data_IF_651312108046
#
_entry.id   IF_651312108046
#
_cell.length_a   1.000
_cell.length_b   1.000
_cell.length_c   1.000
_cell.angle_alpha   90.00
_cell.angle_beta   90.00
_cell.angle_gamma   90.00
#
_symmetry.space_group_name_H-M   'P 1'
#
loop_
_entity.id
_entity.type
_entity.pdbx_description
1 polymer ?
#
# COMPACT_ATOMS: atom_id res chain seq x y z
N UNK A 1 -19.94 -11.11 2.51
CA UNK A 1 -19.57 -9.45 2.72
C UNK A 1 -19.84 -8.76 4.00
N UNK A 2 -20.69 -9.07 4.52
CA UNK A 2 -21.37 -8.18 6.12
C UNK A 2 -20.14 -8.39 6.68
N UNK A 3 -19.96 -10.13 7.10
CA UNK A 3 -19.38 -10.43 8.36
C UNK A 3 -17.80 -10.15 7.21
N UNK A 4 -17.24 -9.47 6.23
CA UNK A 4 -16.15 -8.82 6.22
C UNK A 4 -15.73 -7.62 6.57
N UNK A 5 -16.97 -6.39 6.62
CA UNK A 5 -16.68 -5.38 6.85
C UNK A 5 -17.39 -5.50 8.40
N UNK A 6 -17.81 -6.54 9.09
CA UNK A 6 -17.88 -6.26 10.61
C UNK A 6 -16.48 -6.65 11.43
N UNK A 7 -15.47 -7.51 10.68
CA UNK A 7 -14.32 -8.19 11.06
C UNK A 7 -13.24 -6.89 10.45
N UNK A 8 -13.44 -5.70 9.68
CA UNK A 8 -12.58 -4.41 9.43
C UNK A 8 -11.96 -3.47 10.61
N UNK A 9 -10.32 -3.88 11.30
CA UNK A 9 -10.14 -3.31 12.07
C UNK A 9 -10.45 -1.92 12.46
N UNK A 10 -10.95 -0.90 11.34
CA UNK A 10 -11.29 -0.03 11.42
C UNK A 10 -12.20 0.22 11.78
N UNK A 11 -13.17 -0.60 11.30
CA UNK A 11 -14.89 0.08 11.84
C UNK A 11 -14.71 -0.81 13.56
N UNK A 12 -14.79 -1.57 13.59
CA UNK A 12 -13.92 -2.16 15.41
C UNK A 12 -13.30 -0.88 15.81
N UNK A 13 -12.28 -0.53 15.81
CA UNK A 13 -12.04 0.78 16.40
C UNK A 13 -13.18 1.99 16.43
N UNK A 14 -13.62 2.33 15.36
CA UNK A 14 -15.04 3.40 15.21
C UNK A 14 -16.17 2.69 16.49
N UNK A 15 -16.24 1.92 16.01
CA UNK A 15 -17.48 0.99 17.65
C UNK A 15 -16.93 1.22 18.66
N UNK A 16 -15.30 1.01 19.33
CA UNK A 16 -15.08 1.31 20.64
C UNK A 16 -14.91 2.62 20.57
N UNK A 17 -14.66 3.48 19.78
CA UNK A 17 -15.04 5.60 19.81
C UNK A 17 -16.46 4.73 20.58
N UNK A 18 -17.36 4.45 19.85
CA UNK A 18 -18.94 5.54 20.04
C UNK A 18 -19.74 3.93 21.17
N UNK A 19 -18.58 2.97 21.68
CA UNK A 19 -19.17 2.26 22.87
C UNK A 19 -18.58 2.76 24.06
N UNK A 20 -17.20 3.68 23.70
CA UNK A 20 -16.59 4.47 25.05
C UNK A 20 -17.48 5.74 25.27
N UNK A 21 -17.98 6.29 24.67
CA UNK A 21 -18.97 7.88 25.38
C UNK A 21 -19.68 7.72 25.74
N UNK A 22 -20.76 7.17 25.97
CA UNK A 22 -21.83 6.75 27.25
C UNK A 22 -21.17 6.23 28.38
N UNK A 23 -19.92 5.40 28.22
CA UNK A 23 -19.44 5.09 29.63
C UNK A 23 -18.82 6.26 30.27
N UNK A 24 -17.95 7.27 29.04
CA UNK A 24 -17.54 8.10 29.48
C UNK A 24 -18.40 9.37 29.84
N UNK A 25 -19.46 9.87 29.21
CA UNK A 25 -20.27 10.34 29.86
C UNK A 25 -21.13 10.06 31.09
N UNK A 26 -21.56 8.63 31.33
CA UNK A 26 -21.83 8.41 32.31
C UNK A 26 -20.43 8.95 33.95
N UNK A 27 -19.05 8.36 33.87
CA UNK A 27 -18.37 8.71 34.77
C UNK A 27 -17.93 10.46 35.15
N UNK A 28 -17.93 11.08 34.07
CA UNK A 28 -17.97 12.52 33.93
C UNK A 28 -19.28 12.82 34.44
N UNK A 29 -20.47 12.32 34.32
CA UNK A 29 -21.88 13.02 35.25
C UNK A 29 -21.72 12.59 36.59
N UNK A 30 -20.77 11.51 37.30
CA UNK A 30 -20.96 10.73 38.62
C UNK A 30 -20.01 11.64 38.80
N UNK A 31 -18.89 11.81 38.49
CA UNK A 31 -17.89 12.81 38.88
C UNK A 31 -18.08 14.21 38.99
N UNK A 32 -19.16 14.94 38.32
CA UNK A 32 -19.27 15.97 38.78
C UNK A 32 -20.53 16.38 39.64
N UNK A 33 -21.06 14.82 39.45
CA UNK A 33 -22.24 15.01 41.01
C UNK A 33 -21.59 14.99 42.82
N UNK A 34 -20.22 14.46 42.48
CA UNK A 34 -18.92 14.32 43.39
C UNK A 34 -18.59 15.57 43.46
N UNK A 35 -18.91 16.85 42.93
CA UNK A 35 -18.29 17.71 42.80
C UNK A 35 -16.78 18.41 42.62
N UNK A 36 -16.38 16.83 41.29
CA UNK A 36 -15.29 16.91 40.88
C UNK A 36 -15.49 17.80 39.32
N UNK A 37 -14.96 19.15 39.36
CA UNK A 37 -15.61 19.92 37.92
C UNK A 37 -14.13 18.93 37.27
N UNK A 38 -14.21 19.24 36.21
CA UNK A 38 -13.18 18.36 34.75
C UNK A 38 -13.06 19.34 33.91
N UNK A 39 -12.13 18.90 33.25
CA UNK A 39 -11.56 19.86 31.92
C UNK A 39 -12.02 19.18 30.59
N UNK A 40 -12.20 20.14 29.87
CA UNK A 40 -12.75 19.58 28.56
C UNK A 40 -11.16 18.31 27.96
N UNK A 41 -10.52 18.81 28.41
CA UNK A 41 -9.17 17.67 27.73
C UNK A 41 -9.15 16.60 28.80
N UNK A 42 -9.54 16.61 29.95
CA UNK A 42 -9.63 15.71 31.14
C UNK A 42 -10.73 14.50 30.50
N UNK A 43 -11.87 15.01 29.97
CA UNK A 43 -13.16 14.11 29.35
C UNK A 43 -12.81 13.85 28.48
N UNK A 44 -12.00 14.15 27.51
CA UNK A 44 -11.54 13.81 26.14
C UNK A 44 -10.15 12.61 26.32
N UNK A 45 -9.37 12.34 27.34
CA UNK A 45 -8.45 11.75 27.59
C UNK A 45 -9.36 10.15 28.28
N UNK A 46 -10.11 10.46 28.86
CA UNK A 46 -11.10 9.98 29.80
C UNK A 46 -11.89 8.55 28.76
N UNK A 47 -12.02 9.93 27.56
CA UNK A 47 -12.91 9.17 26.43
C UNK A 47 -11.67 8.23 25.46
N UNK A 48 -10.44 8.65 25.39
CA UNK A 48 -9.65 7.98 24.85
C UNK A 48 -8.89 7.26 25.48
N UNK A 49 -9.09 6.63 26.79
CA UNK A 49 -8.55 5.85 27.75
C UNK A 49 -9.34 4.68 27.36
N UNK A 50 -10.90 4.84 27.61
CA UNK A 50 -12.22 4.06 27.80
C UNK A 50 -11.49 3.65 26.00
N UNK A 51 -12.12 3.87 25.41
CA UNK A 51 -11.88 3.81 24.19
C UNK A 51 -10.67 2.66 23.49
N UNK A 52 -9.34 2.95 23.87
CA UNK A 52 -8.13 1.99 23.67
C UNK A 52 -8.66 0.60 24.49
N UNK A 53 -8.65 0.81 26.07
CA UNK A 53 -9.35 -0.78 26.60
C UNK A 53 -10.36 -1.25 26.21
N UNK A 54 -11.51 -0.82 24.96
CA UNK A 54 -12.16 -1.43 24.90
C UNK A 54 -11.53 -2.06 23.01
N UNK A 55 -10.78 -1.71 22.25
CA UNK A 55 -9.88 -2.06 21.63
C UNK A 55 -8.92 -2.63 21.74
N UNK A 56 -8.42 -2.75 22.62
CA UNK A 56 -7.08 -3.50 23.53
C UNK A 56 -8.05 -5.80 23.66
N UNK A 57 -9.78 -4.91 24.35
CA UNK A 57 -10.51 -6.04 24.74
C UNK A 57 -10.82 -6.67 23.11
N UNK A 58 -10.97 -5.84 22.27
CA UNK A 58 -11.41 -6.12 20.79
C UNK A 58 -10.29 -7.16 19.76
N UNK A 59 -9.35 -6.67 20.72
CA UNK A 59 -8.28 -7.84 19.78
C UNK A 59 -7.49 -7.00 18.90
N UNK A 60 -7.51 -5.86 18.92
CA UNK A 60 -7.05 -4.77 17.75
C UNK A 60 -5.46 -4.62 17.92
N UNK A 61 -4.69 -4.71 16.86
CA UNK A 61 -3.30 -4.71 17.27
C UNK A 61 -2.87 -3.43 17.97
N UNK A 62 -1.64 -3.44 18.20
CA UNK A 62 -1.25 -2.55 19.55
C UNK A 62 -1.52 -0.71 18.72
N UNK A 63 -0.93 -0.65 17.83
CA UNK A 63 -1.00 0.58 17.40
C UNK A 63 -2.90 1.26 17.26
N UNK A 64 -3.70 0.55 17.13
CA UNK A 64 -5.08 0.81 17.05
C UNK A 64 -5.13 1.84 18.39
N UNK A 65 -4.92 0.88 19.55
CA UNK A 65 -4.68 1.67 20.72
C UNK A 65 -4.58 3.17 21.51
N UNK A 66 -3.19 3.11 20.46
CA UNK A 66 -2.76 4.36 20.08
C UNK A 66 -3.51 5.24 19.57
N UNK A 67 -4.25 5.35 18.24
CA UNK A 67 -5.20 5.91 17.93
C UNK A 67 -6.50 6.30 18.38
N UNK A 68 -7.06 5.10 18.77
CA UNK A 68 -8.35 5.13 20.41
C UNK A 68 -7.88 6.28 21.00
N UNK A 69 -6.81 5.85 21.74
CA UNK A 69 -6.51 6.94 22.74
C UNK A 69 -6.38 8.57 22.53
N UNK A 70 -5.25 8.89 21.36
CA UNK A 70 -5.43 10.00 21.17
C UNK A 70 -6.75 10.64 20.11
N UNK A 71 -7.26 9.59 19.56
CA UNK A 71 -8.72 10.37 18.99
C UNK A 71 -9.27 11.97 19.49
N UNK A 72 -9.78 11.37 20.50
CA UNK A 72 -10.57 12.72 21.20
C UNK A 72 -9.52 13.38 21.73
N UNK A 73 -8.10 13.51 22.09
CA UNK A 73 -7.98 14.78 22.24
C UNK A 73 -7.38 15.22 20.81
N UNK A 74 -7.05 14.70 19.77
CA UNK A 74 -6.52 15.57 18.80
C UNK A 74 -7.72 15.61 18.01
N UNK A 75 -8.89 15.75 18.39
CA UNK A 75 -10.43 16.26 17.94
C UNK A 75 -10.40 17.40 18.41
N UNK A 76 -10.52 17.42 19.80
CA UNK A 76 -10.40 18.67 20.55
C UNK A 76 -9.48 19.30 20.31
N UNK A 77 -8.09 19.05 19.98
CA UNK A 77 -6.98 19.85 19.82
C UNK A 77 -7.71 20.67 18.30
N UNK A 78 -7.73 20.02 17.22
CA UNK A 78 -8.23 20.50 15.95
C UNK A 78 -9.16 21.05 15.78
N UNK A 79 -10.33 21.13 16.56
CA UNK A 79 -11.24 22.24 17.00
C UNK A 79 -10.84 23.50 17.69
N UNK A 80 -9.56 23.28 18.79
CA UNK A 80 -9.57 24.43 19.49
C UNK A 80 -8.36 25.16 18.23
N UNK A 81 -7.68 24.48 17.27
CA UNK A 81 -6.90 24.83 15.81
C UNK A 81 -7.44 26.00 14.99
N UNK A 82 -9.25 25.69 14.94
CA UNK A 82 -10.35 25.85 14.17
C UNK A 82 -9.94 25.11 12.53
N UNK A 83 -9.28 23.95 12.45
CA UNK A 83 -9.41 23.27 11.79
C UNK A 83 -9.70 23.04 10.68
N UNK A 84 -9.89 23.51 9.34
CA UNK A 84 -11.45 23.63 8.15
C UNK A 84 -11.40 21.92 7.70
N UNK A 85 -12.74 21.81 8.16
CA UNK A 85 -13.07 20.39 7.34
C UNK A 85 -12.93 20.00 5.74
N UNK A 86 -12.58 20.76 5.28
CA UNK A 86 -11.94 20.94 3.99
C UNK A 86 -10.38 20.17 4.10
N UNK A 87 -9.62 20.60 4.99
CA UNK A 87 -8.32 20.28 5.44
C UNK A 87 -8.53 18.43 5.16
N UNK A 88 -9.25 18.34 6.15
CA UNK A 88 -9.50 16.40 6.18
C UNK A 88 -10.04 15.84 5.10
N UNK A 89 -10.91 16.49 4.13
CA UNK A 89 -11.21 16.02 3.46
C UNK A 89 -10.25 15.97 2.41
N UNK A 90 -9.44 16.88 2.13
CA UNK A 90 -8.23 16.96 0.97
C UNK A 90 -7.01 15.94 1.63
N UNK A 91 -7.32 15.79 2.90
CA UNK A 91 -6.07 14.40 3.89
C UNK A 91 -6.66 13.25 3.29
N UNK A 92 -8.41 13.03 2.97
CA UNK A 92 -8.92 11.92 3.29
C UNK A 92 -8.26 11.58 1.66
N UNK A 93 -9.21 12.18 0.72
CA UNK A 93 -8.75 12.23 -0.72
C UNK A 93 -7.31 11.91 -1.38
N UNK A 94 -6.49 12.56 -0.42
CA UNK A 94 -5.21 12.10 -0.78
C UNK A 94 -4.64 10.48 -0.77
N UNK A 95 -4.78 9.92 0.84
CA UNK A 95 -4.49 8.85 0.89
C UNK A 95 -5.70 7.75 0.59
N UNK A 96 -6.63 8.00 0.33
CA UNK A 96 -7.57 7.10 -0.60
C UNK A 96 -7.27 7.19 -2.24
N UNK A 97 -6.93 8.07 -2.90
CA UNK A 97 -6.07 8.17 -4.26
C UNK A 97 -4.64 7.51 -4.23
N UNK A 98 -4.31 7.35 -2.87
CA UNK A 98 -2.95 6.90 -3.08
C UNK A 98 -2.54 5.36 -2.68
N UNK A 99 -3.79 4.94 -1.80
CA UNK A 99 -3.71 3.69 -1.39
C UNK A 99 -5.04 3.10 -1.64
N UNK A 100 -5.79 3.27 -2.75
CA UNK A 100 -7.25 2.70 -3.15
C UNK A 100 -7.44 1.96 -3.34
N UNK A 101 -7.09 0.38 -3.43
CA UNK A 101 -7.55 -0.61 -3.48
C UNK A 101 -6.84 -1.37 -2.30
N UNK A 102 -5.46 -1.19 -1.40
CA UNK A 102 -5.20 -2.00 -0.35
C UNK A 102 -5.71 -2.76 0.48
N UNK A 103 -7.49 -1.88 0.70
CA UNK A 103 -7.90 -2.50 1.66
C UNK A 103 -8.65 -4.00 0.86
N UNK A 104 -8.90 -4.38 -0.41
CA UNK A 104 -9.03 -5.06 -1.17
C UNK A 104 -7.50 -6.54 -1.39
N UNK A 105 -6.60 -5.76 -2.46
CA UNK A 105 -5.69 -6.17 -2.83
C UNK A 105 -4.75 -6.80 -1.49
N UNK A 106 -4.30 -5.97 -0.37
CA UNK A 106 -3.65 -6.00 0.54
C UNK A 106 -2.09 -5.61 0.05
N UNK A 107 -1.66 -4.53 -0.96
CA UNK A 107 -0.46 -4.36 -1.44
C UNK A 107 -1.11 -2.95 -1.23
N UNK A 108 -0.04 -2.25 0.04
CA UNK A 108 0.24 -1.57 0.05
C UNK A 108 1.50 -0.38 -0.95
N UNK A 109 1.56 1.31 -0.98
CA UNK A 109 2.31 1.12 -1.82
C UNK A 109 3.47 1.20 -0.82
N UNK A 110 4.70 0.38 -1.71
CA UNK A 110 6.36 0.56 -1.30
C UNK A 110 7.14 0.71 -2.73
N UNK A 111 7.68 1.95 -2.68
CA UNK A 111 8.69 1.63 -4.02
C UNK A 111 9.83 0.87 -3.87
N UNK A 112 10.00 0.16 -4.90
CA UNK A 112 11.72 -0.54 -5.05
C UNK A 112 11.93 0.64 -5.28
N UNK A 113 14.09 0.54 -5.04
CA UNK A 113 14.77 1.49 -4.89
C UNK A 113 15.96 0.56 -6.30
N UNK A 114 16.78 1.96 -6.75
CA UNK A 114 17.84 2.26 -7.56
C UNK A 114 18.87 0.63 -7.62
N UNK A 115 19.11 0.08 -6.14
CA UNK A 115 20.02 -0.79 -6.39
C UNK A 115 19.40 -2.05 -7.11
N UNK A 116 17.80 -2.37 -7.05
CA UNK A 116 17.10 -2.92 -7.33
C UNK A 116 16.94 -3.18 -8.73
N UNK A 117 16.35 -1.87 -9.53
CA UNK A 117 16.53 -1.23 -10.66
C UNK A 117 17.81 -1.90 -11.39
N UNK A 118 19.38 -1.38 -10.80
CA UNK A 118 20.46 -1.88 -11.84
C UNK A 118 20.48 -3.38 -11.59
N UNK A 119 20.22 -4.03 -10.86
CA UNK A 119 20.13 -5.75 -11.23
C UNK A 119 18.87 -5.97 -12.18
N UNK A 120 17.74 -5.41 -12.07
CA UNK A 120 16.66 -5.52 -13.02
C UNK A 120 17.61 -5.24 -14.26
N UNK A 121 18.09 -4.16 -14.66
CA UNK A 121 18.82 -3.37 -15.95
C UNK A 121 20.21 -4.57 -16.24
N UNK A 122 20.90 -5.34 -15.43
CA UNK A 122 21.66 -6.17 -15.89
C UNK A 122 21.18 -7.51 -16.32
N UNK A 123 19.77 -7.85 -15.27
CA UNK A 123 19.50 -8.94 -16.16
C UNK A 123 19.07 -9.09 -17.47
N UNK A 124 18.58 -8.00 -17.98
CA UNK A 124 17.88 -7.17 -19.08
C UNK A 124 19.38 -7.03 -20.44
N UNK A 125 20.23 -7.05 -19.74
CA UNK A 125 21.35 -6.23 -20.84
C UNK A 125 21.52 -6.93 -22.08
N UNK A 126 21.48 -8.05 -22.33
CA UNK A 126 21.39 -9.20 -23.30
C UNK A 126 20.46 -9.21 -24.09
N UNK A 127 19.23 -8.75 -23.76
CA UNK A 127 17.81 -8.98 -24.42
C UNK A 127 17.23 -6.96 -25.49
N UNK A 128 18.31 -7.25 -26.77
CA UNK A 128 17.57 -6.15 -27.55
C UNK A 128 16.38 -5.96 -27.75
N UNK A 129 15.86 -5.01 -27.99
CA UNK A 129 14.60 -4.31 -27.66
C UNK A 129 13.43 -4.95 -26.98
N UNK A 130 13.98 -5.37 -25.48
CA UNK A 130 12.61 -6.31 -24.68
C UNK A 130 11.97 -5.29 -24.16
N UNK A 131 10.97 -6.37 -24.13
CA UNK A 131 9.40 -5.58 -23.31
C UNK A 131 9.48 -5.78 -22.23
N UNK A 132 9.30 -4.93 -21.49
CA UNK A 132 9.39 -5.14 -19.76
C UNK A 132 7.72 -4.53 -19.23
N UNK A 133 7.67 -5.30 -18.27
CA UNK A 133 5.92 -4.55 -17.72
C UNK A 133 6.34 -4.61 -16.09
N UNK A 134 6.20 -3.27 -15.42
CA UNK A 134 5.95 -3.56 -13.76
C UNK A 134 4.76 -3.74 -13.54
N UNK A 135 4.58 -4.50 -13.08
CA UNK A 135 2.75 -4.74 -11.91
C UNK A 135 3.03 -4.36 -10.65
N UNK A 136 1.97 -3.26 -10.69
CA UNK A 136 2.18 -2.33 -9.03
C UNK A 136 3.04 -1.12 -9.53
N UNK A 137 3.33 -0.71 -10.48
CA UNK A 137 4.43 0.24 -10.79
C UNK A 137 4.34 1.35 -9.73
N UNK A 138 3.67 2.18 -9.23
CA UNK A 138 3.53 2.58 -8.10
C UNK A 138 3.71 4.56 -9.02
N UNK A 139 4.65 4.93 -8.51
CA UNK A 139 5.43 6.09 -9.30
C UNK A 139 6.50 6.18 -10.81
N UNK A 140 6.36 5.02 -11.04
CA UNK A 140 6.72 4.53 -12.00
C UNK A 140 8.61 4.50 -12.00
N UNK A 141 9.02 4.05 -10.94
CA UNK A 141 10.34 4.37 -10.74
C UNK A 141 11.32 3.79 -11.84
N UNK A 142 11.27 2.17 -11.16
CA UNK A 142 11.74 1.73 -12.83
C UNK A 142 11.62 1.15 -13.70
N UNK A 143 10.39 1.79 -14.55
CA UNK A 143 10.15 2.00 -15.42
C UNK A 143 11.03 3.23 -15.93
N UNK A 144 10.66 4.61 -15.78
CA UNK A 144 11.15 5.48 -16.16
C UNK A 144 13.07 5.22 -16.13
N UNK A 145 13.62 4.70 -15.39
CA UNK A 145 15.12 4.33 -15.35
C UNK A 145 15.71 3.53 -16.28
N UNK A 146 14.23 2.48 -16.42
CA UNK A 146 14.78 1.22 -17.64
C UNK A 146 14.74 1.97 -19.33
N UNK A 147 13.41 2.85 -18.88
CA UNK A 147 13.60 3.52 -19.69
C UNK A 147 14.17 4.75 -20.70
N UNK A 148 15.31 5.01 -19.51
CA UNK A 148 16.16 5.91 -19.69
C UNK A 148 17.77 5.40 -20.43
N UNK A 149 17.94 4.10 -19.75
CA UNK A 149 19.05 3.66 -19.77
C UNK A 149 18.90 3.11 -20.88
N UNK A 150 17.81 2.59 -21.42
CA UNK A 150 17.75 1.12 -22.68
C UNK A 150 16.49 2.01 -23.74
N UNK A 151 17.12 3.03 -24.57
CA UNK A 151 16.14 3.78 -25.76
C UNK A 151 15.56 2.46 -26.56
N UNK A 152 16.13 1.14 -26.75
CA UNK A 152 15.89 0.13 -27.65
C UNK A 152 14.46 -0.74 -27.09
N UNK A 153 14.36 -0.18 -25.52
CA UNK A 153 13.32 -1.31 -25.11
C UNK A 153 12.38 -0.77 -25.09
N UNK A 154 11.46 -1.52 -24.99
CA UNK A 154 10.08 -0.95 -24.55
C UNK A 154 9.57 -1.29 -22.82
N UNK A 155 9.01 -0.29 -22.07
CA UNK A 155 9.14 0.11 -20.85
C UNK A 155 7.53 0.20 -20.44
N UNK A 156 6.83 -0.77 -19.91
CA UNK A 156 5.38 -0.05 -19.09
C UNK A 156 5.49 -0.27 -17.62
N UNK A 157 4.37 0.46 -17.37
CA UNK A 157 3.84 0.31 -16.30
C UNK A 157 2.26 0.36 -15.90
N UNK A 158 1.95 -0.71 -15.11
CA UNK A 158 0.20 -0.65 -14.42
C UNK A 158 0.16 -0.88 -13.09
N UNK A 159 -0.73 0.09 -12.80
CA UNK A 159 -1.07 0.99 -11.62
C UNK A 159 -2.48 0.78 -11.40
N UNK A 160 -2.91 -0.15 -10.16
CA UNK A 160 -4.27 0.39 -10.03
C UNK A 160 -4.83 1.43 -9.60
N UNK A 161 -3.81 2.09 -8.37
CA UNK A 161 -4.33 3.30 -7.86
C UNK A 161 -4.21 4.53 -8.36
N UNK A 162 -4.99 5.46 -8.38
CA UNK A 162 -5.16 6.35 -9.42
C UNK A 162 -4.17 7.51 -9.56
N UNK A 163 -3.52 8.11 -8.07
CA UNK A 163 -2.69 8.70 -7.69
C UNK A 163 -1.11 7.90 -8.31
N UNK A 164 -0.65 7.17 -7.53
CA UNK A 164 0.27 6.99 -8.37
C UNK A 164 0.29 7.05 -10.00
N UNK A 165 -0.54 6.52 -10.68
CA UNK A 165 -0.69 6.07 -11.65
C UNK A 165 -0.41 7.10 -12.88
N UNK A 166 -1.15 8.68 -12.03
CA UNK A 166 -1.14 10.06 -12.58
C UNK A 166 -0.04 10.68 -12.31
N UNK A 167 0.50 10.06 -11.06
CA UNK A 167 2.14 11.10 -11.04
C UNK A 167 3.22 10.02 -12.02
N UNK A 168 2.91 8.86 -12.15
CA UNK A 168 4.37 8.33 -13.10
C UNK A 168 3.56 8.74 -14.41
N UNK A 169 2.36 8.68 -14.68
CA UNK A 169 1.96 9.51 -16.28
C UNK A 169 2.84 10.86 -16.77
N UNK A 170 2.86 12.04 -15.47
CA UNK A 170 2.98 12.83 -15.37
C UNK A 170 4.68 12.76 -15.10
N UNK A 171 5.25 12.47 -14.72
CA UNK A 171 6.38 12.27 -14.27
C UNK A 171 7.38 11.76 -15.81
N UNK A 172 6.58 10.96 -16.54
CA UNK A 172 6.95 10.26 -17.82
C UNK A 172 7.05 11.14 -18.89
N UNK A 173 5.79 12.37 -19.34
CA UNK A 173 5.84 13.22 -20.07
C UNK A 173 6.85 14.84 -19.73
N UNK A 174 7.05 14.93 -18.38
CA UNK A 174 8.11 15.84 -18.13
C UNK A 174 9.01 15.32 -18.75
N UNK A 175 9.69 14.43 -18.94
CA UNK A 175 11.34 13.82 -18.72
C UNK A 175 11.52 13.24 -20.50
N UNK A 176 10.16 13.64 -20.92
CA UNK A 176 9.99 13.17 -22.38
C UNK A 176 10.31 11.82 -22.60
N UNK A 177 10.19 10.30 -21.66
CA UNK A 177 10.42 9.09 -21.72
C UNK A 177 9.24 8.57 -22.81
N UNK A 178 9.79 7.76 -23.47
CA UNK A 178 9.29 6.60 -24.06
C UNK A 178 8.36 5.78 -22.99
N UNK A 179 8.44 5.51 -21.54
CA UNK A 179 7.78 4.78 -20.92
C UNK A 179 6.23 4.72 -21.01
N UNK A 180 5.62 3.95 -20.70
CA UNK A 180 3.88 3.85 -20.78
C UNK A 180 3.60 3.05 -19.81
N UNK A 181 2.17 4.20 -19.14
CA UNK A 181 1.99 3.76 -17.86
C UNK A 181 0.64 3.57 -18.08
N UNK A 182 -0.09 2.44 -17.79
CA UNK A 182 -1.44 1.96 -18.11
C UNK A 182 -2.23 2.14 -16.60
N UNK A 183 -3.20 2.48 -16.43
CA UNK A 183 -4.37 2.65 -15.23
C UNK A 183 -5.29 1.42 -15.46
N UNK A 184 -4.81 0.35 -14.31
CA UNK A 184 -5.68 -1.13 -14.86
C UNK A 184 -5.25 -1.98 -13.46
N UNK A 185 -6.29 -3.36 -13.66
CA UNK A 185 -5.44 -4.29 -12.95
C UNK A 185 -4.71 -5.29 -13.82
N UNK A 186 -3.76 -5.91 -12.89
CA UNK A 186 -2.44 -6.72 -13.41
C UNK A 186 -3.29 -8.35 -13.80
N UNK A 187 -4.33 -7.80 -13.35
CA UNK A 187 -5.50 -9.87 -13.71
C UNK A 187 -6.01 -9.32 -15.49
N UNK A 188 -6.08 -8.35 -15.64
CA UNK A 188 -6.52 -8.32 -17.29
C UNK A 188 -5.53 -7.86 -17.91
N UNK A 189 -4.50 -8.05 -17.75
CA UNK A 189 -3.13 -7.89 -18.98
C UNK A 189 -2.40 -9.08 -19.26
N UNK A 190 -2.37 -9.45 -20.58
CA UNK A 190 -2.07 -10.78 -21.13
C UNK A 190 -0.45 -10.67 -21.11
N UNK A 191 0.21 -11.42 -20.39
CA UNK A 191 1.44 -11.27 -20.35
C UNK A 191 2.12 -12.11 -21.34
N UNK A 192 2.00 -12.57 -21.85
CA UNK A 192 2.80 -13.21 -23.52
C UNK A 192 2.91 -11.98 -24.25
N UNK A 193 2.85 -10.97 -23.66
CA UNK A 193 3.44 -9.58 -24.84
C UNK A 193 4.15 -9.39 -24.25
N UNK A 194 4.83 -9.57 -22.92
CA UNK A 194 6.04 -9.20 -22.24
C UNK A 194 7.45 -10.16 -22.41
N UNK A 195 8.26 -10.00 -22.62
CA UNK A 195 9.42 -10.63 -22.19
C UNK A 195 9.99 -10.91 -20.77
N UNK A 196 9.86 -9.52 -19.87
CA UNK A 196 9.82 -9.52 -18.50
C UNK A 196 8.91 -8.73 -17.89
N UNK A 197 8.72 -9.50 -16.76
CA UNK A 197 7.66 -9.09 -15.80
C UNK A 197 8.04 -9.04 -14.33
N UNK A 198 8.31 -7.57 -14.01
CA UNK A 198 8.53 -7.23 -12.59
C UNK A 198 7.53 -6.76 -11.48
N UNK A 199 7.55 -7.65 -10.73
CA UNK A 199 6.62 -7.43 -9.47
C UNK A 199 7.18 -6.96 -8.07
N UNK A 200 6.32 -5.85 -7.30
CA UNK A 200 7.08 -5.58 -5.79
C UNK A 200 5.44 -5.02 -5.18
N UNK A 201 4.87 -6.62 -5.13
CA UNK A 201 3.81 -6.32 -4.60
C UNK A 201 3.12 -7.11 -2.84
N UNK A 202 2.93 -8.15 -3.27
CA UNK A 202 2.41 -8.67 -1.58
C UNK A 202 2.21 -10.23 -1.44
N UNK A 203 2.66 -11.10 -0.04
CA UNK A 203 2.30 -11.97 -0.72
C UNK A 203 1.28 -12.67 -1.03
N UNK A 204 0.27 -11.86 -0.12
CA UNK A 204 -1.30 -12.22 -1.14
C UNK A 204 -1.23 -12.27 -2.08
N UNK A 205 -0.99 -11.51 -3.41
CA UNK A 205 -0.79 -11.45 -4.32
C UNK A 205 -0.54 -12.65 -5.20
N UNK A 206 0.77 -13.09 -4.35
CA UNK A 206 2.09 -13.79 -5.16
C UNK A 206 1.40 -15.15 -6.06
N UNK A 207 0.21 -15.68 -5.59
CA UNK A 207 -0.41 -16.85 -5.95
C UNK A 207 -1.19 -16.99 -7.08
N UNK A 208 -1.61 -15.89 -7.26
CA UNK A 208 -2.48 -15.60 -8.57
C UNK A 208 -1.71 -15.31 -9.44
N UNK A 209 -0.54 -13.97 -8.86
CA UNK A 209 0.42 -13.57 -10.00
C UNK A 209 1.19 -14.95 -10.87
N UNK A 210 1.19 -15.90 -9.80
CA UNK A 210 2.07 -17.37 -10.80
C UNK A 210 1.20 -17.98 -11.72
N UNK A 211 -0.04 -18.12 -11.31
CA UNK A 211 -0.91 -18.77 -12.40
C UNK A 211 -1.05 -18.25 -13.23
N UNK A 212 -1.16 -16.82 -13.23
CA UNK A 212 -1.43 -16.05 -14.39
C UNK A 212 0.10 -16.06 -15.03
N UNK A 213 1.14 -16.27 -14.91
CA UNK A 213 2.16 -16.41 -14.96
C UNK A 213 3.00 -17.39 -16.02
N UNK A 214 2.26 -18.41 -15.29
CA UNK A 214 2.54 -19.72 -16.11
C UNK A 214 1.78 -20.29 -16.87
N UNK A 215 0.69 -19.87 -16.84
CA UNK A 215 -0.01 -19.78 -18.03
C UNK A 215 -0.08 -19.32 -19.45
N UNK A 216 0.44 -17.79 -19.37
CA UNK A 216 0.65 -17.13 -20.16
C UNK A 216 1.82 -16.65 -20.48
N UNK A 217 2.76 -16.48 -19.68
CA UNK A 217 4.28 -16.58 -20.01
C UNK A 217 4.95 -17.40 -21.05
N UNK A 218 5.47 -16.84 -22.09
CA UNK A 218 5.94 -17.55 -23.31
C UNK A 218 7.82 -18.32 -22.93
N UNK A 219 8.14 -19.27 -23.54
CA UNK A 219 9.05 -19.57 -23.41
C UNK A 219 10.18 -18.55 -23.62
N UNK A 220 11.28 -18.56 -22.55
CA UNK A 220 12.65 -17.70 -22.84
C UNK A 220 11.95 -16.40 -22.30
N UNK A 221 10.82 -16.39 -21.58
CA UNK A 221 10.57 -14.87 -20.84
C UNK A 221 10.71 -15.13 -19.37
N UNK A 222 11.07 -14.17 -18.63
CA UNK A 222 10.86 -14.37 -17.11
C UNK A 222 10.12 -13.34 -16.00
N UNK A 223 10.04 -14.28 -15.19
CA UNK A 223 9.35 -13.27 -14.13
C UNK A 223 10.04 -13.10 -12.96
N UNK A 224 10.14 -11.45 -12.30
CA UNK A 224 10.89 -11.07 -11.70
C UNK A 224 9.91 -10.51 -10.26
N UNK A 225 10.29 -11.21 -9.03
CA UNK A 225 9.71 -10.37 -7.74
C UNK A 225 10.69 -10.01 -6.72
N UNK A 226 10.17 -8.64 -6.17
CA UNK A 226 11.17 -8.23 -5.28
C UNK A 226 10.71 -8.78 -3.92
N UNK A 227 11.53 -9.13 -3.05
CA UNK A 227 10.77 -9.17 -1.64
C UNK A 227 10.28 -10.53 -1.17
N UNK A 228 9.07 -11.39 -2.33
CA UNK A 228 8.26 -11.95 -1.95
C UNK A 228 8.44 -13.21 -3.18
N UNK A 229 8.73 -14.57 -2.60
CA UNK A 229 8.43 -15.92 -3.23
C UNK A 229 7.11 -16.28 -3.34
N UNK A 230 7.27 -17.17 -4.46
CA UNK A 230 6.03 -17.93 -4.90
C UNK A 230 6.34 -19.09 -4.11
N UNK A 231 5.49 -19.81 -3.68
CA UNK A 231 5.62 -21.08 -2.89
C UNK A 231 5.29 -21.55 -3.94
N UNK A 232 4.99 -21.93 -4.77
CA UNK A 232 4.48 -23.11 -6.22
C UNK A 232 5.26 -23.52 -6.94
N UNK A 233 6.71 -22.92 -6.50
CA UNK A 233 8.17 -23.12 -7.86
C UNK A 233 9.14 -22.15 -7.12
N UNK A 234 10.03 -23.12 -7.01
CA UNK A 234 11.04 -22.62 -6.44
C UNK A 234 11.92 -21.05 -7.36
N UNK A 235 12.58 -20.50 -7.21
CA UNK A 235 13.44 -19.27 -7.77
C UNK A 235 14.31 -20.10 -8.69
N UNK A 236 14.71 -20.00 -10.11
CA UNK A 236 15.41 -20.23 -11.00
C UNK A 236 17.16 -19.33 -10.53
N UNK A 237 17.10 -18.36 -9.78
CA UNK A 237 18.04 -17.42 -9.61
C UNK A 237 17.36 -16.34 -8.33
N UNK A 238 18.45 -15.65 -7.73
CA UNK A 238 18.16 -15.29 -6.51
C UNK A 238 18.97 -14.44 -6.23
N UNK A 239 18.92 -13.26 -6.45
CA UNK A 239 19.94 -11.88 -6.26
C UNK A 239 19.69 -10.75 -5.05
N UNK A 240 20.88 -10.71 -4.34
CA UNK A 240 20.54 -9.43 -3.75
C UNK A 240 21.22 -7.97 -4.09
N UNK A 241 20.38 -6.94 -3.71
CA UNK A 241 20.48 -6.41 -4.28
C UNK A 241 20.75 -5.09 -3.33
N UNK A 242 21.29 -4.94 -2.55
CA UNK A 242 22.01 -4.68 -1.01
C UNK A 242 22.21 -6.19 -0.22
N UNK A 243 23.35 -5.58 0.39
CA UNK A 243 23.88 -7.04 1.72
C UNK A 243 22.59 -7.58 2.73
N UNK A 244 21.88 -6.68 2.84
CA UNK A 244 20.94 -6.60 4.04
C UNK A 244 20.10 -6.61 3.51
N UNK A 245 19.31 -6.77 2.15
CA UNK A 245 18.45 -6.08 1.89
C UNK A 245 17.18 -7.19 1.12
N UNK A 246 16.03 -6.64 1.09
CA UNK A 246 15.05 -8.11 0.44
C UNK A 246 16.05 -8.57 -0.81
N UNK A 247 16.01 -9.71 -1.19
CA UNK A 247 15.91 -10.30 -2.65
C UNK A 247 15.26 -10.43 -3.56
N UNK A 248 15.36 -10.08 -4.97
CA UNK A 248 15.21 -10.34 -5.90
C UNK A 248 14.95 -11.87 -6.51
N UNK A 249 13.80 -12.19 -6.56
CA UNK A 249 13.82 -13.88 -7.42
C UNK A 249 13.33 -13.83 -8.73
N UNK A 250 14.00 -14.73 -9.48
CA UNK A 250 13.99 -15.25 -10.87
C UNK A 250 13.38 -16.45 -11.33
N UNK A 251 12.30 -16.49 -11.89
CA UNK A 251 11.78 -17.37 -12.60
C UNK A 251 11.86 -17.29 -14.03
N UNK A 252 12.38 -18.69 -15.07
CA UNK A 252 12.72 -18.25 -16.22
C UNK A 252 11.32 -19.49 -16.96
N UNK A 253 10.83 -19.14 -17.93
CA UNK A 253 10.02 -19.83 -18.61
C UNK A 253 10.03 -20.74 -19.33
#
# INVERSE_FOLDING_TARGET
MLQQILRAPALKAVLSQVLAFPLMLGLVYLLARAGLGMTMLSVASLQGVLAALISWRAGLARWWWVIALLFAPALLAASALDLPPGLFLLVFIFLLSLYWSTFRTQVPFYPSGPAVWQEVAQLIADRPGVRLIDIGSGLGGLVLDLARRRPDGQFAGIELAPLPWLASRMRARLAASGARFIRGDYADLDFARYDVVFAYLSPAAMAALWLQAEKQMLPGSILLSYEFRIAARAPDKTIAATERGPLLYVWCF
#
